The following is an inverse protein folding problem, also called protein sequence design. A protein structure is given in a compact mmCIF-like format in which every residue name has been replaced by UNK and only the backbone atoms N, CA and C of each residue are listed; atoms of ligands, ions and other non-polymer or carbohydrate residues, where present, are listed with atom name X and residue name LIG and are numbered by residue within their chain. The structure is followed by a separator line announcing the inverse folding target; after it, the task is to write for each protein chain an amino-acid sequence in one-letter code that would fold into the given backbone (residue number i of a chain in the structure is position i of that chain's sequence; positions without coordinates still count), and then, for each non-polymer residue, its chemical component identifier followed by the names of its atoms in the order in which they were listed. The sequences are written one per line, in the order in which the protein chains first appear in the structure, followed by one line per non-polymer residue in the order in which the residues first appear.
data_IF_206077309733
#
_entry.id   IF_206077309733
#
_cell.length_a   1.000
_cell.length_b   1.000
_cell.length_c   1.000
_cell.angle_alpha   90.00
_cell.angle_beta   90.00
_cell.angle_gamma   90.00
#
_symmetry.space_group_name_H-M   'P 1'
#
loop_
_entity.id
_entity.type
_entity.pdbx_description
1 polymer ?
#
# COMPACT_ATOMS: atom_id res chain seq x y z
N UNK A 1 0.26 6.97 -19.23
CA UNK A 1 1.56 7.97 -19.44
C UNK A 1 2.02 8.47 -18.27
N UNK A 2 2.04 7.79 -17.14
CA UNK A 2 2.54 8.35 -16.16
C UNK A 2 2.86 7.48 -14.97
N UNK A 3 4.15 6.66 -14.59
CA UNK A 3 4.39 5.82 -13.45
C UNK A 3 3.88 6.13 -12.10
N UNK A 4 3.18 4.92 -11.25
CA UNK A 4 3.08 5.38 -10.31
C UNK A 4 3.82 4.42 -8.96
N UNK A 5 3.90 4.77 -7.63
CA UNK A 5 4.35 4.04 -6.75
C UNK A 5 3.40 3.04 -5.89
N UNK A 6 3.72 2.05 -5.74
CA UNK A 6 3.22 1.09 -5.27
C UNK A 6 3.40 0.33 -4.33
N UNK A 7 2.59 0.73 -3.16
CA UNK A 7 3.02 -0.87 -2.02
C UNK A 7 1.91 -1.37 -1.42
N UNK A 8 2.52 -2.55 -0.53
CA UNK A 8 1.64 -3.46 -0.17
C UNK A 8 1.50 -3.05 1.54
N UNK A 9 0.35 -2.67 1.52
CA UNK A 9 -0.42 -2.30 3.53
C UNK A 9 -0.49 -3.68 3.75
N UNK A 10 -0.28 -3.99 5.32
CA UNK A 10 -0.95 -4.99 5.38
C UNK A 10 -2.62 -4.70 6.38
N UNK A 11 -2.91 -6.46 6.27
CA UNK A 11 -4.69 -5.87 6.57
C UNK A 11 -4.84 -6.98 7.77
N UNK A 12 -5.81 -6.66 8.70
CA UNK A 12 -6.93 -7.25 9.54
C UNK A 12 -6.81 -9.14 9.47
N UNK A 13 -7.21 -9.63 7.94
CA UNK A 13 -7.39 -10.95 7.67
C UNK A 13 -5.99 -11.33 7.08
N UNK A 14 -4.62 -10.98 7.58
CA UNK A 14 -3.60 -11.52 7.10
C UNK A 14 -3.14 -11.13 5.61
N UNK A 15 -3.85 -10.84 4.85
CA UNK A 15 -4.15 -9.86 3.45
C UNK A 15 -3.04 -9.15 3.50
N UNK A 16 -2.98 -8.04 2.11
CA UNK A 16 -2.59 -6.39 2.20
C UNK A 16 -3.12 -6.02 1.26
N UNK A 17 -3.25 -4.52 1.18
CA UNK A 17 -4.11 -3.76 0.38
C UNK A 17 -2.91 -3.10 -0.35
N UNK A 18 -2.98 -3.23 -2.21
CA UNK A 18 -1.92 -2.56 -2.49
C UNK A 18 -2.56 -1.03 -2.40
N UNK A 19 -1.61 -0.24 -2.15
CA UNK A 19 -1.70 1.39 -2.16
C UNK A 19 -1.17 2.28 -3.16
N UNK A 20 -1.74 2.88 -4.12
CA UNK A 20 -1.15 3.46 -5.27
C UNK A 20 -2.03 5.29 -5.08
N UNK A 21 -1.38 6.32 -5.67
CA UNK A 21 0.30 6.63 -5.38
C UNK A 21 0.66 7.00 -4.36
N UNK A 22 2.23 6.58 -4.30
CA UNK A 22 2.68 7.02 -2.76
C UNK A 22 3.64 7.95 -3.31
N UNK A 23 3.57 8.70 -3.93
CA UNK A 23 4.23 10.26 -4.49
C UNK A 23 5.28 9.87 -5.83
N UNK A 24 4.84 9.20 -6.90
CA UNK A 24 5.43 9.78 -8.26
C UNK A 24 4.87 10.72 -8.42
N UNK A 25 3.67 11.23 -8.56
CA UNK A 25 2.66 12.08 -8.89
C UNK A 25 2.30 12.98 -7.79
N UNK A 26 2.76 14.59 -7.49
CA UNK A 26 2.24 14.86 -6.24
C UNK A 26 0.91 15.43 -6.56
N UNK A 27 0.67 15.58 -7.78
CA UNK A 27 -0.71 16.30 -8.19
C UNK A 27 -1.27 15.11 -9.65
N UNK A 28 -2.30 14.50 -9.10
CA UNK A 28 -2.55 14.01 -10.62
C UNK A 28 -4.11 14.94 -11.04
N UNK A 29 -4.94 14.39 -12.00
CA UNK A 29 -6.37 14.30 -13.11
C UNK A 29 -7.04 13.35 -12.18
N UNK A 30 -8.27 13.21 -12.88
CA UNK A 30 -9.47 11.75 -12.78
C UNK A 30 -8.77 10.94 -14.04
N UNK A 31 -7.74 10.88 -14.86
CA UNK A 31 -8.46 10.07 -15.58
C UNK A 31 -6.31 9.40 -15.22
N UNK A 32 -5.72 9.81 -14.73
CA UNK A 32 -4.95 9.91 -14.04
C UNK A 32 -5.06 8.44 -13.09
N UNK A 33 -6.04 8.52 -12.03
CA UNK A 33 -6.83 7.84 -10.93
C UNK A 33 -7.25 7.12 -11.52
N UNK A 34 -8.07 6.69 -12.49
CA UNK A 34 -8.28 5.78 -13.44
C UNK A 34 -7.07 5.10 -13.92
N UNK A 35 -6.15 5.36 -14.33
CA UNK A 35 -4.96 4.25 -14.82
C UNK A 35 -4.36 3.54 -13.59
N UNK A 36 -4.40 4.51 -12.46
CA UNK A 36 -3.81 3.92 -11.44
C UNK A 36 -4.82 2.72 -10.95
N UNK A 37 -5.90 2.90 -11.09
CA UNK A 37 -6.84 1.76 -10.82
C UNK A 37 -6.97 0.58 -11.64
N UNK A 38 -6.71 0.47 -12.50
CA UNK A 38 -6.21 -0.57 -13.73
C UNK A 38 -4.94 -0.86 -13.21
N UNK A 39 -4.07 -0.23 -13.48
CA UNK A 39 -2.73 -0.85 -13.02
C UNK A 39 -2.88 -1.14 -11.89
N UNK A 40 -3.13 -1.18 -10.96
CA UNK A 40 -3.52 -1.65 -9.39
C UNK A 40 -4.36 -2.81 -9.46
N UNK A 41 -5.15 -2.58 -9.95
CA UNK A 41 -6.06 -4.30 -10.42
C UNK A 41 -5.10 -4.81 -11.28
N UNK A 42 -4.12 -4.86 -12.04
CA UNK A 42 -3.16 -6.11 -12.64
C UNK A 42 -2.02 -6.70 -12.07
N UNK A 43 -1.66 -5.35 -10.90
CA UNK A 43 -0.88 -5.88 -9.89
C UNK A 43 -1.38 -6.96 -8.98
N UNK A 44 -2.62 -6.83 -8.51
CA UNK A 44 -3.16 -7.48 -7.57
C UNK A 44 -3.44 -9.02 -8.18
N UNK A 45 -3.90 -8.89 -9.46
CA UNK A 45 -4.20 -9.74 -10.33
C UNK A 45 -3.04 -11.01 -10.28
N UNK A 46 -1.92 -10.51 -10.79
CA UNK A 46 -0.31 -10.95 -10.68
C UNK A 46 -0.09 -11.44 -9.62
N UNK A 47 0.53 -10.65 -8.14
CA UNK A 47 0.95 -10.66 -7.54
C UNK A 47 0.29 -11.80 -6.31
N UNK A 48 -1.55 -11.67 -6.46
CA UNK A 48 -2.06 -12.08 -5.66
C UNK A 48 -2.67 -13.49 -6.03
N UNK A 49 -3.08 -13.68 -6.98
CA UNK A 49 -3.68 -14.60 -8.21
C UNK A 49 -5.05 -14.31 -8.16
N UNK A 50 -5.39 -12.95 -7.62
CA UNK A 50 -6.78 -12.57 -7.55
C UNK A 50 -7.46 -12.47 -8.70
N UNK A 51 -8.62 -12.81 -9.47
CA UNK A 51 -8.98 -13.00 -10.76
C UNK A 51 -9.78 -11.43 -10.55
N UNK A 52 -10.85 -10.90 -9.63
CA UNK A 52 -11.46 -9.80 -9.58
C UNK A 52 -10.85 -9.09 -9.01
N UNK A 53 -9.94 -8.03 -8.33
CA UNK A 53 -9.55 -7.69 -6.97
C UNK A 53 -10.27 -6.15 -6.38
N UNK A 54 -11.04 -6.05 -5.68
CA UNK A 54 -11.71 -4.67 -5.25
C UNK A 54 -10.87 -3.41 -5.13
N UNK A 55 -11.23 -2.88 -5.87
CA UNK A 55 -10.67 -0.93 -6.38
C UNK A 55 -11.38 -0.19 -5.69
N UNK A 56 -10.46 0.46 -5.13
CA UNK A 56 -11.78 1.60 -4.59
C UNK A 56 -10.24 3.09 -4.42
N UNK A 57 -11.41 4.27 -4.54
CA UNK A 57 -10.56 5.41 -4.34
C UNK A 57 -10.81 5.83 -2.81
N UNK A 58 -9.43 6.16 -2.61
CA UNK A 58 -9.30 6.92 -1.24
C UNK A 58 -10.19 8.37 -1.20
N UNK A 59 -10.63 8.50 -0.50
CA UNK A 59 -11.35 10.00 -0.10
C UNK A 59 -11.72 10.10 1.58
N UNK A 60 -12.10 11.38 1.44
CA UNK A 60 -12.11 12.04 2.71
C UNK A 60 -13.73 11.34 3.47
N UNK A 61 -14.47 10.37 2.73
CA UNK A 61 -15.91 10.41 3.60
C UNK A 61 -15.97 8.86 2.47
N UNK A 62 -16.99 8.43 3.25
CA UNK A 62 -17.70 7.21 2.05
C UNK A 62 -18.49 7.55 1.23
N UNK A 63 -19.30 8.85 1.39
CA UNK A 63 -20.71 9.18 1.18
C UNK A 63 -20.23 9.99 -0.60
N UNK A 64 -20.96 10.01 -1.64
CA UNK A 64 -20.59 10.09 -3.09
C UNK A 64 -20.36 11.75 -2.92
N UNK A 65 -20.91 12.73 -2.80
CA UNK A 65 -20.70 13.44 -2.76
C UNK A 65 -19.74 14.42 -1.61
N UNK A 66 -18.64 13.45 -0.87
CA UNK A 66 -17.41 13.69 -0.48
C UNK A 66 -16.13 14.12 -1.18
N UNK A 67 -15.50 14.67 -0.94
CA UNK A 67 -14.20 14.74 -2.01
C UNK A 67 -13.77 15.57 -2.68
N UNK A 68 -12.70 15.97 -3.35
CA UNK A 68 -12.50 17.08 -4.35
C UNK A 68 -12.96 17.16 -5.60
N UNK A 69 -12.92 17.93 -6.66
CA UNK A 69 -14.00 17.36 -8.13
C UNK A 69 -12.92 16.53 -8.81
N UNK A 70 -12.02 16.25 -8.94
CA UNK A 70 -11.22 15.59 -9.16
C UNK A 70 -11.27 14.12 -8.86
N UNK A 71 -11.54 13.76 -7.60
CA UNK A 71 -11.95 12.37 -6.72
C UNK A 71 -13.01 12.27 -7.50
N UNK A 72 -13.84 12.76 -7.61
CA UNK A 72 -15.45 12.76 -8.17
C UNK A 72 -15.78 12.17 -9.66
N UNK A 73 -14.76 12.81 -10.32
CA UNK A 73 -14.53 12.77 -12.06
C UNK A 73 -13.96 11.57 -12.02
N UNK A 74 -12.75 11.10 -11.26
CA UNK A 74 -12.17 9.60 -11.18
C UNK A 74 -13.11 8.67 -11.07
N UNK A 75 -14.47 9.07 -10.17
CA UNK A 75 -15.24 7.96 -9.63
C UNK A 75 -15.69 7.49 -10.52
N UNK A 76 -16.82 8.74 -11.24
CA UNK A 76 -17.74 8.64 -12.46
C UNK A 76 -16.99 7.85 -13.67
N UNK A 77 -15.51 8.02 -13.72
CA UNK A 77 -15.03 7.12 -15.19
C UNK A 77 -14.87 5.22 -14.74
N UNK A 78 -14.43 5.45 -13.20
CA UNK A 78 -14.09 3.72 -12.70
C UNK A 78 -16.10 3.53 -12.22
N UNK A 79 -16.80 3.97 -11.92
CA UNK A 79 -18.04 3.41 -12.55
C UNK A 79 -18.70 3.03 -14.30
N UNK A 80 -18.29 3.83 -14.92
CA UNK A 80 -18.54 3.45 -16.43
C UNK A 80 -17.71 2.22 -16.68
N UNK A 81 -16.60 2.07 -16.41
CA UNK A 81 -15.33 0.88 -16.65
C UNK A 81 -16.13 -0.55 -15.87
N UNK A 82 -17.00 -1.76 -16.69
CA UNK A 82 -16.84 -2.85 -16.53
C UNK A 82 -16.40 -3.77 -16.19
N UNK A 83 -15.23 -3.37 -16.44
CA UNK A 83 -13.51 -4.42 -16.67
C UNK A 83 -13.27 -4.20 -14.98
N UNK A 84 -13.39 -3.47 -14.26
CA UNK A 84 -12.89 -2.86 -12.81
C UNK A 84 -14.04 -3.55 -11.97
N UNK A 85 -13.45 -4.15 -10.76
CA UNK A 85 -13.97 -4.64 -9.68
C UNK A 85 -14.17 -3.29 -8.71
N UNK A 86 -14.65 -2.37 -9.32
CA UNK A 86 -14.62 -0.92 -8.42
C UNK A 86 -16.16 -0.84 -7.31
N UNK A 87 -14.85 -0.77 -6.45
CA UNK A 87 -16.27 -0.48 -4.73
C UNK A 87 -16.56 0.56 -4.95
N UNK A 88 -15.90 1.94 -4.95
CA UNK A 88 -16.49 3.13 -4.53
C UNK A 88 -15.68 3.48 -3.84
N UNK A 89 -15.45 4.44 -2.59
CA UNK A 89 -14.75 5.00 -1.94
C UNK A 89 -14.63 4.64 -0.12
N UNK A 90 -13.33 4.74 0.13
CA UNK A 90 -12.39 4.46 1.07
C UNK A 90 -12.12 5.49 1.75
N UNK A 91 -12.05 5.18 3.60
CA UNK A 91 -11.25 6.12 4.04
C UNK A 91 -9.85 5.51 4.63
N UNK A 92 -9.09 6.22 4.65
CA UNK A 92 -8.00 6.18 5.53
C UNK A 92 -7.85 5.41 6.68
N UNK A 93 -8.80 5.17 7.62
CA UNK A 93 -9.36 4.14 8.18
C UNK A 93 -9.43 2.79 8.07
N UNK A 94 -9.98 2.67 6.54
CA UNK A 94 -9.99 1.48 6.18
C UNK A 94 -8.69 1.00 5.55
N UNK A 95 -7.91 1.58 5.16
CA UNK A 95 -6.77 0.95 4.43
C UNK A 95 -5.85 -0.58 5.10
N UNK A 96 -6.39 -0.75 6.46
CA UNK A 96 -6.27 -1.98 7.29
C UNK A 96 -7.13 -2.35 7.23
N UNK A 97 -8.45 -2.25 6.90
CA UNK A 97 -9.68 -3.07 7.07
C UNK A 97 -9.39 -3.94 5.81
N UNK A 98 -10.23 -5.21 5.79
CA UNK A 98 -10.47 -6.10 4.35
C UNK A 98 -11.33 -5.29 3.38
N UNK A 99 -11.51 -3.80 3.05
CA UNK A 99 -12.30 -3.43 2.45
C UNK A 99 -12.12 -3.53 0.65
N UNK A 100 -10.89 -2.87 0.63
CA UNK A 100 -10.27 -2.93 -0.82
C UNK A 100 -9.15 -3.92 -1.05
N UNK A 101 -9.00 -4.26 -2.06
CA UNK A 101 -7.94 -5.09 -2.21
C UNK A 101 -6.72 -4.35 -3.30
N UNK A 102 -6.92 -3.19 -3.59
CA UNK A 102 -6.49 -1.94 -4.08
C UNK A 102 -6.98 -0.65 -3.79
N UNK A 103 -5.82 0.54 -3.46
CA UNK A 103 -6.59 1.81 -3.04
C UNK A 103 -6.21 2.49 -3.83
N UNK A 104 -6.58 3.72 -4.42
CA UNK A 104 -6.12 4.38 -5.13
C UNK A 104 -5.95 5.89 -5.00
N UNK A 105 -5.22 6.93 -4.62
CA UNK A 105 -5.21 7.83 -4.41
C UNK A 105 -4.01 9.52 -5.57
N UNK A 106 -4.29 10.40 -5.11
CA UNK A 106 -3.21 11.23 -5.56
C UNK A 106 -2.01 10.95 -4.64
N UNK A 107 -0.77 11.24 -5.18
CA UNK A 107 0.49 11.11 -4.62
C UNK A 107 1.20 11.51 -3.16
N UNK A 108 0.61 12.93 -3.20
CA UNK A 108 0.36 13.82 -2.20
C UNK A 108 -0.05 13.07 -1.05
N UNK A 109 -1.58 12.69 -1.16
CA UNK A 109 -2.48 12.28 -0.18
C UNK A 109 -1.83 10.93 0.27
N UNK A 110 -1.30 9.91 -0.42
CA UNK A 110 -0.95 8.97 -0.01
C UNK A 110 0.17 8.36 0.40
N UNK A 111 1.09 9.54 -0.05
CA UNK A 111 2.71 9.33 0.18
C UNK A 111 2.38 10.20 2.32
N UNK A 112 1.76 11.38 2.15
CA UNK A 112 1.42 11.68 3.39
C UNK A 112 0.66 10.70 4.28
N UNK A 113 -0.39 10.20 4.21
CA UNK A 113 -1.20 8.65 4.63
C UNK A 113 0.44 7.61 5.06
N UNK A 114 0.98 6.99 4.09
CA UNK A 114 1.38 6.17 4.49
C UNK A 114 3.33 6.94 5.23
N UNK A 115 3.40 8.08 5.12
CA UNK A 115 4.30 8.38 6.13
C UNK A 115 3.56 8.57 7.31
N UNK A 116 2.15 8.60 7.47
CA UNK A 116 1.84 9.09 9.06
C UNK A 116 1.80 7.67 9.60
N UNK A 117 1.55 6.97 8.71
CA UNK A 117 1.33 5.23 9.33
C UNK A 117 2.57 4.42 9.96
N UNK A 118 3.57 4.76 8.84
CA UNK A 118 5.02 4.16 9.27
C UNK A 118 5.50 5.27 10.61
N UNK A 119 5.07 6.65 10.59
CA UNK A 119 5.38 7.11 12.04
C UNK A 119 4.47 6.88 13.70
N UNK A 120 3.61 6.46 13.26
CA UNK A 120 2.56 5.63 14.08
C UNK A 120 3.00 4.74 14.66
N UNK A 121 3.06 4.07 13.56
CA UNK A 121 3.81 2.07 14.10
C UNK A 121 4.81 2.21 14.95
N UNK A 122 5.83 3.67 14.33
CA UNK A 122 7.39 3.37 14.89
C UNK A 122 7.04 4.01 16.45
N UNK A 123 6.55 4.98 16.89
CA UNK A 123 5.84 5.15 17.76
C UNK A 123 5.26 4.31 18.93
N UNK A 124 4.22 3.81 18.18
CA UNK A 124 3.61 2.67 19.05
C UNK A 124 4.80 1.69 19.55
N UNK A 125 5.22 1.40 18.73
CA UNK A 125 6.44 -0.12 18.70
C UNK A 125 7.56 0.66 20.16
N UNK A 126 7.98 1.49 20.24
CA UNK A 126 8.58 2.36 21.20
C UNK A 126 8.36 2.61 22.01
N UNK A 127 7.02 2.73 22.51
CA UNK A 127 6.07 3.11 23.64
C UNK A 127 5.83 1.29 24.16
N UNK A 128 5.46 1.05 23.56
CA UNK A 128 5.86 -0.80 24.28
C UNK A 128 6.55 -1.38 24.57
N UNK A 129 8.02 -1.04 23.76
CA UNK A 129 8.81 -1.27 24.23
C UNK A 129 9.49 -0.16 25.86
N UNK A 130 9.44 0.65 25.42
CA UNK A 130 9.68 1.81 27.03
C UNK A 130 8.95 0.88 28.42
N UNK A 131 7.53 0.77 28.27
CA UNK A 131 6.79 0.10 29.35
C UNK A 131 7.49 -1.21 29.88
N UNK A 132 7.90 -2.43 28.55
CA UNK A 132 8.63 -2.72 29.05
C UNK A 132 10.05 -2.97 30.01
N UNK A 133 10.42 -1.83 29.90
CA UNK A 133 12.07 -1.66 30.28
C UNK A 133 11.86 -0.88 31.73
N UNK A 134 10.85 -0.24 32.24
CA UNK A 134 10.51 0.56 33.20
C UNK A 134 10.80 -0.01 34.74
N UNK A 135 10.41 -1.06 35.13
CA UNK A 135 10.90 -1.86 36.12
C UNK A 135 11.05 -3.71 36.06
N UNK A 136 11.94 -3.88 37.35
CA UNK A 136 11.79 -5.28 37.17
C UNK A 136 11.10 -6.34 36.79
N UNK A 137 9.73 -6.18 37.25
CA UNK A 137 8.78 -6.77 36.92
C UNK A 137 8.25 -6.85 35.58
N UNK A 138 8.14 -5.65 35.18
CA UNK A 138 7.76 -5.52 33.42
C UNK A 138 8.86 -6.27 33.11
N UNK A 139 10.27 -6.24 33.05
CA UNK A 139 10.88 -7.13 32.27
C UNK A 139 10.98 -8.48 32.08
N UNK A 140 10.57 -9.27 33.46
CA UNK A 140 10.01 -10.39 33.74
C UNK A 140 9.17 -10.74 32.71
N UNK A 141 8.19 -9.79 33.11
CA UNK A 141 6.66 -10.46 31.89
C UNK A 141 6.99 -10.05 30.85
N UNK A 142 8.15 -8.75 30.61
CA UNK A 142 8.42 -9.20 28.77
C UNK A 142 9.10 -10.31 28.16
N UNK A 143 10.02 -10.97 28.85
CA UNK A 143 10.31 -11.68 28.41
C UNK A 143 9.67 -13.43 28.18
N UNK A 144 8.00 -13.36 29.10
CA UNK A 144 7.50 -14.30 28.69
C UNK A 144 6.67 -13.67 27.19
N UNK A 145 6.63 -12.52 27.69
CA UNK A 145 5.27 -12.46 25.84
C UNK A 145 6.49 -11.59 24.93
N UNK A 146 7.43 -11.43 24.86
CA UNK A 146 8.93 -11.32 24.06
C UNK A 146 8.51 -12.31 22.59
N UNK A 147 8.44 -13.75 22.97
CA UNK A 147 7.79 -14.57 21.57
C UNK A 147 6.67 -13.92 20.67
N UNK A 148 5.42 -13.30 21.18
CA UNK A 148 3.91 -13.49 20.54
C UNK A 148 4.50 -11.54 20.22
N UNK A 149 5.28 -10.72 21.20
CA UNK A 149 5.77 -9.51 20.50
C UNK A 149 6.00 -9.20 19.36
N UNK A 150 7.00 -10.18 18.94
CA UNK A 150 8.03 -10.60 17.83
C UNK A 150 7.19 -10.61 16.64
N UNK A 151 6.14 -11.36 17.08
CA UNK A 151 5.60 -11.32 15.23
C UNK A 151 4.43 -10.67 15.20
N UNK A 152 3.91 -9.79 16.59
CA UNK A 152 3.53 -8.58 16.15
C UNK A 152 4.21 -7.46 15.45
N UNK A 153 5.52 -7.28 16.06
CA UNK A 153 6.42 -6.78 15.30
C UNK A 153 6.58 -6.54 13.78
N UNK A 154 7.01 -7.80 13.45
CA UNK A 154 7.36 -8.00 12.37
C UNK A 154 5.80 -7.71 11.23
N UNK A 155 4.86 -7.91 11.72
CA UNK A 155 3.80 -7.80 10.80
C UNK A 155 3.23 -5.94 10.75
N UNK A 156 3.69 -5.19 11.99
CA UNK A 156 3.57 -3.90 12.11
C UNK A 156 4.75 -2.81 11.30
N UNK A 157 5.83 -3.85 11.52
CA UNK A 157 7.55 -3.30 11.00
C UNK A 157 7.62 -2.41 9.87
N UNK A 158 7.41 -1.32 9.17
CA UNK A 158 7.06 -0.28 8.54
C UNK A 158 8.76 -1.03 7.39
N UNK A 159 9.77 -1.13 8.09
CA UNK A 159 10.87 -1.49 7.33
C UNK A 159 10.71 -3.16 6.56
N UNK A 160 9.99 -3.59 6.92
CA UNK A 160 9.40 -5.44 6.18
C UNK A 160 8.95 -4.95 5.14
N UNK A 161 8.52 -3.71 4.42
CA UNK A 161 7.79 -2.91 3.51
C UNK A 161 8.54 -2.50 2.69
N UNK A 162 9.69 -2.16 2.68
CA UNK A 162 10.37 -1.52 2.01
C UNK A 162 10.68 -2.12 0.49
N UNK A 163 10.65 -1.39 -0.57
CA UNK A 163 10.95 -1.51 -1.82
C UNK A 163 9.75 -1.79 -2.36
N UNK A 164 8.74 -0.52 -2.75
CA UNK A 164 7.84 0.21 -3.65
C UNK A 164 8.22 -0.18 -4.55
N UNK A 165 7.31 -0.62 -5.66
CA UNK A 165 7.45 -0.55 -7.25
C UNK A 165 7.14 0.70 -7.52
N UNK A 166 7.80 0.63 -8.75
CA UNK A 166 7.27 1.50 -10.21
C UNK A 166 6.47 0.85 -10.83
N UNK A 167 5.11 1.46 -11.05
CA UNK A 167 4.24 0.61 -12.12
C UNK A 167 3.63 1.58 -13.01
N UNK A 168 3.93 1.06 -14.28
CA UNK A 168 3.34 1.69 -15.45
C UNK A 168 5.15 2.37 -16.80
N UNK A 169 6.00 1.14 -15.77
CA UNK A 169 7.35 1.48 -16.59
C UNK A 169 7.24 0.16 -17.24
N UNK A 170 8.05 0.00 -18.47
CA UNK A 170 8.31 -1.24 -18.89
C UNK A 170 9.58 -1.75 -17.94
N UNK A 171 10.55 -1.92 -17.54
CA UNK A 171 10.54 -2.68 -16.58
C UNK A 171 10.59 -2.17 -15.09
N UNK A 172 10.98 -3.35 -14.39
CA UNK A 172 10.76 -3.02 -12.87
C UNK A 172 11.99 -2.35 -12.05
N UNK A 173 11.38 -1.16 -11.57
CA UNK A 173 12.18 -0.22 -11.00
C UNK A 173 11.50 -0.44 -9.10
N UNK A 174 11.67 -0.47 -8.09
CA UNK A 174 11.99 -0.61 -6.97
C UNK A 174 12.55 0.73 -6.05
N UNK A 175 11.59 1.81 -5.57
CA UNK A 175 11.98 2.16 -4.91
C UNK A 175 12.69 1.96 -3.34
N UNK A 176 13.56 2.13 -3.25
CA UNK A 176 13.72 1.85 -1.85
C UNK A 176 14.33 3.63 -0.88
N UNK A 177 13.37 2.78 0.53
CA UNK A 177 14.24 4.53 1.72
C UNK A 177 15.53 5.23 1.13
N UNK A 178 15.69 6.24 1.76
CA UNK A 178 16.64 7.16 1.01
C UNK A 178 17.78 7.15 2.43
N UNK A 179 16.91 6.83 3.97
CA UNK A 179 17.51 5.94 5.17
C UNK A 179 17.22 4.34 5.37
N UNK A 180 17.44 3.78 4.49
CA UNK A 180 17.09 2.63 4.36
C UNK A 180 18.48 1.97 5.19
N UNK A 181 18.73 0.63 6.08
CA UNK A 181 19.49 0.06 6.37
C UNK A 181 19.40 -0.98 5.83
N UNK A 182 20.62 -1.54 5.72
CA UNK A 182 20.83 -3.02 5.10
C UNK A 182 19.97 -3.76 5.01
N UNK A 183 19.23 -4.29 6.09
CA UNK A 183 18.03 -4.87 6.16
C UNK A 183 16.97 -4.58 5.65
N UNK A 184 16.54 -3.52 5.44
CA UNK A 184 15.15 -2.92 4.60
C UNK A 184 15.80 -2.90 2.93
N UNK A 185 16.87 -2.52 2.86
CA UNK A 185 17.47 -2.42 1.47
C UNK A 185 17.63 -3.75 0.87
N UNK A 186 17.80 -4.67 1.66
CA UNK A 186 17.88 -6.29 1.12
C UNK A 186 16.64 -7.05 0.69
N UNK A 187 15.45 -6.48 1.70
CA UNK A 187 13.83 -6.31 1.20
C UNK A 187 13.68 -5.71 -0.18
N UNK A 188 14.12 -4.87 -0.16
CA UNK A 188 13.44 -3.90 -1.64
C UNK A 188 14.34 -4.97 -3.07
N UNK A 189 15.50 -5.94 -2.78
CA UNK A 189 15.77 -6.57 -3.63
C UNK A 189 15.22 -7.69 -3.80
N UNK A 190 14.51 -8.52 -2.52
CA UNK A 190 14.02 -9.45 -2.75
C UNK A 190 12.53 -9.38 -3.76
N UNK A 191 12.16 -8.06 -3.05
CA UNK A 191 10.86 -7.39 -3.84
C UNK A 191 10.85 -7.11 -5.23
N UNK A 192 12.24 -6.79 -5.67
CA UNK A 192 12.41 -6.23 -7.07
C UNK A 192 12.71 -8.31 -7.83
N UNK A 193 13.39 -9.04 -7.35
CA UNK A 193 13.65 -10.45 -7.50
C UNK A 193 12.40 -10.86 -7.67
N UNK A 194 11.34 -10.95 -7.03
CA UNK A 194 9.87 -11.30 -6.95
C UNK A 194 9.06 -10.65 -8.40
N UNK A 195 9.67 -9.49 -8.37
CA UNK A 195 8.77 -9.28 -9.51
C UNK A 195 8.91 -9.14 -11.15
N UNK A 196 10.57 -9.53 -10.96
CA UNK A 196 10.91 -9.45 -12.40
C UNK A 196 10.61 -11.36 -12.06
N UNK A 197 10.61 -12.38 -11.28
CA UNK A 197 10.42 -13.93 -11.54
C UNK A 197 8.80 -13.77 -11.91
N UNK A 198 8.14 -13.32 -11.29
CA UNK A 198 6.35 -12.97 -12.11
C UNK A 198 6.37 -12.33 -13.38
N UNK A 199 7.44 -11.84 -13.81
CA UNK A 199 7.39 -11.30 -15.09
C UNK A 199 6.36 -10.20 -15.53
N UNK A 200 6.17 -8.90 -14.20
CA UNK A 200 5.34 -7.84 -13.72
C UNK A 200 4.93 -7.31 -15.03
N UNK A 201 6.07 -6.55 -15.43
CA UNK A 201 5.74 -5.40 -16.43
C UNK A 201 4.74 -6.24 -17.48
N UNK A 202 5.11 -7.46 -18.51
CA UNK A 202 5.13 -7.95 -19.41
C UNK A 202 3.19 -8.41 -19.11
N UNK A 203 3.16 -9.32 -17.63
CA UNK A 203 1.63 -9.36 -17.08
C UNK A 203 0.79 -7.81 -17.38
N UNK A 204 1.20 -7.24 -17.13
CA UNK A 204 0.44 -5.96 -16.38
C UNK A 204 0.24 -5.19 -18.23
N UNK A 205 1.34 -5.24 -18.62
CA UNK A 205 1.15 -4.84 -20.14
C UNK A 205 0.07 -5.76 -20.87
N UNK A 206 -0.12 -6.79 -21.09
CA UNK A 206 -0.71 -8.07 -21.58
C UNK A 206 -2.25 -7.63 -21.20
N UNK A 207 -2.88 -7.20 -19.76
CA UNK A 207 -3.45 -6.95 -19.43
C UNK A 207 -4.19 -5.44 -19.72
N UNK A 208 -3.66 -4.58 -20.20
CA UNK A 208 -4.11 -3.25 -20.37
C UNK A 208 -4.03 -3.00 -21.54
N UNK A 209 -3.68 -4.09 -22.73
CA UNK A 209 -3.99 -3.62 -24.05
C UNK A 209 -5.09 -4.39 -24.77
#
# INVERSE_FOLDING_TARGET
DRPAIISALPREDGKHTFVLDLGANVGCDSEQLYQFAVMGQAVAQVLDDTRQPSVALLNIGSEEIKGNDQVRAANDLLREDTGLNYIGYVEGSDLFRAKADVVVCDGFVGNVALKTIEGLARYVMSEVRREFRQNWWSRLLGLLVLPLWKKVEERINPSGYNGAAFVGLRGVVVKSHGNADAYEFNQAILSARQYVDKNLPQKIENLLS
#
